data_IF_461737367578
#
_entry.id   IF_461737367578
#
_cell.length_a   1.000
_cell.length_b   1.000
_cell.length_c   1.000
_cell.angle_alpha   90.00
_cell.angle_beta   90.00
_cell.angle_gamma   90.00
#
_symmetry.space_group_name_H-M   'P 1'
#
loop_
_entity.id
_entity.type
_entity.pdbx_description
1 polymer ?
#
# COMPACT_ATOMS: atom_id res chain seq x y z
N UNK A 1 -7.43 -13.32 17.56
CA UNK A 1 -7.42 -14.41 16.24
C UNK A 1 -6.41 -13.97 15.24
N UNK A 2 -5.43 -14.70 15.31
CA UNK A 2 -4.22 -14.66 14.37
C UNK A 2 -4.76 -14.63 13.27
N UNK A 3 -4.82 -13.15 12.22
CA UNK A 3 -5.08 -13.82 10.28
C UNK A 3 -4.11 -14.72 9.81
N UNK A 4 -4.30 -15.33 9.18
CA UNK A 4 -3.54 -16.51 7.99
C UNK A 4 -2.74 -14.97 7.48
N UNK A 5 -0.81 -15.66 7.67
CA UNK A 5 -0.06 -15.03 7.05
C UNK A 5 -0.36 -14.52 5.64
N UNK A 6 -0.71 -15.41 5.16
CA UNK A 6 -1.33 -14.97 3.40
C UNK A 6 -1.89 -13.60 3.09
N UNK A 7 -2.93 -13.70 4.16
CA UNK A 7 -3.81 -12.44 3.84
C UNK A 7 -3.36 -11.31 4.12
N UNK A 8 -2.26 -11.22 4.89
CA UNK A 8 -1.00 -9.97 4.46
C UNK A 8 -0.66 -9.71 3.82
N UNK A 9 0.38 -10.87 3.20
CA UNK A 9 1.30 -10.79 1.51
C UNK A 9 -0.11 -10.53 0.70
N UNK A 10 -1.49 -11.08 0.70
CA UNK A 10 -2.38 -10.27 -0.06
C UNK A 10 -2.67 -8.77 -0.24
N UNK A 11 -2.61 -8.65 1.04
CA UNK A 11 -3.14 -7.08 1.38
C UNK A 11 -1.39 -6.28 0.97
N UNK A 12 -0.68 -6.55 0.73
CA UNK A 12 1.00 -5.90 0.63
C UNK A 12 0.80 -5.81 -1.28
N UNK A 13 0.21 -7.11 -1.73
CA UNK A 13 0.23 -7.44 -2.75
C UNK A 13 -0.59 -6.25 -3.67
N UNK A 14 -2.02 -5.92 -2.93
CA UNK A 14 -3.13 -5.47 -3.72
C UNK A 14 -2.73 -3.74 -3.03
N UNK A 15 -1.85 -3.64 -2.07
CA UNK A 15 -1.67 -2.09 -1.89
C UNK A 15 -0.70 -1.56 -3.02
N UNK A 16 0.44 -2.56 -2.89
CA UNK A 16 1.30 -2.34 -4.27
C UNK A 16 0.99 -1.76 -5.71
N UNK A 17 -0.22 -2.69 -6.08
CA UNK A 17 -0.98 -2.86 -7.39
C UNK A 17 -1.63 -1.51 -7.95
N UNK A 18 -2.47 -1.13 -6.26
CA UNK A 18 -2.78 0.20 -6.65
C UNK A 18 -2.33 1.23 -6.30
N UNK A 19 -1.08 1.68 -5.66
CA UNK A 19 -0.11 1.66 -5.83
C UNK A 19 0.43 2.74 -7.37
N UNK A 20 0.79 1.33 -8.09
CA UNK A 20 1.35 1.37 -9.06
C UNK A 20 0.43 1.95 -10.30
N UNK A 21 -1.14 1.27 -9.93
CA UNK A 21 -2.08 2.37 -10.71
C UNK A 21 -2.42 3.32 -10.84
N UNK A 22 -2.29 3.98 -9.48
CA UNK A 22 -2.23 5.19 -9.48
C UNK A 22 -1.38 6.43 -9.85
N UNK A 23 0.03 5.74 -9.73
CA UNK A 23 0.74 6.43 -10.12
C UNK A 23 1.41 5.98 -11.63
N UNK A 24 1.46 5.23 -12.49
CA UNK A 24 1.31 4.78 -13.64
C UNK A 24 1.69 6.05 -14.91
N UNK A 25 0.73 7.08 -14.52
CA UNK A 25 0.51 8.11 -15.84
C UNK A 25 0.89 9.32 -15.20
N UNK A 26 1.49 9.13 -14.10
CA UNK A 26 1.58 10.83 -13.38
C UNK A 26 3.28 11.03 -13.28
N UNK A 27 3.46 11.90 -13.53
CA UNK A 27 5.24 12.78 -13.70
C UNK A 27 4.97 13.04 -12.40
N UNK A 28 5.95 13.34 -11.63
CA UNK A 28 6.16 13.97 -10.22
C UNK A 28 5.62 14.96 -9.72
N UNK A 29 5.85 16.22 -10.76
CA UNK A 29 5.36 17.32 -10.50
C UNK A 29 3.54 17.23 -10.69
N UNK A 30 2.98 16.64 -11.27
CA UNK A 30 1.61 15.96 -11.65
C UNK A 30 0.74 15.41 -10.29
N UNK A 31 1.95 14.20 -9.88
CA UNK A 31 1.84 13.90 -8.47
C UNK A 31 1.69 14.83 -7.33
N UNK A 32 2.71 15.84 -7.10
CA UNK A 32 2.71 17.05 -6.18
C UNK A 32 1.44 17.62 -6.29
N UNK A 33 0.53 17.47 -7.34
CA UNK A 33 -0.67 18.63 -7.18
C UNK A 33 -1.57 17.89 -7.27
N UNK A 34 -1.79 16.66 -6.86
CA UNK A 34 -3.34 15.28 -6.88
C UNK A 34 -3.05 15.32 -5.49
N UNK A 35 -3.54 16.32 -4.74
CA UNK A 35 -3.97 15.44 -2.83
C UNK A 35 -4.35 14.38 -3.09
N UNK A 36 -5.75 14.17 -3.67
CA UNK A 36 -6.29 12.46 -3.53
C UNK A 36 -5.35 11.48 -3.92
N UNK A 37 -4.55 11.44 -4.98
CA UNK A 37 -3.65 10.48 -5.24
C UNK A 37 -2.78 10.80 -4.47
N UNK A 38 -1.98 11.48 -3.57
CA UNK A 38 -1.15 11.28 -2.45
C UNK A 38 -2.05 10.91 -1.75
N UNK A 39 -3.17 10.98 -0.88
CA UNK A 39 -3.89 10.35 0.43
C UNK A 39 -3.77 9.02 -0.28
N UNK A 40 -4.17 8.78 -1.53
CA UNK A 40 -4.11 7.01 -1.79
C UNK A 40 -3.26 6.30 -1.89
N UNK A 41 -1.57 6.98 -2.37
CA UNK A 41 -0.58 6.31 -1.98
C UNK A 41 -0.46 6.33 -0.86
N UNK A 42 -0.87 7.22 0.80
CA UNK A 42 0.25 7.54 1.77
C UNK A 42 -1.38 5.86 2.15
N UNK A 43 -2.27 6.26 2.22
CA UNK A 43 -3.11 4.80 2.77
C UNK A 43 -2.76 3.89 2.34
N UNK A 44 -2.45 3.47 1.52
CA UNK A 44 -1.75 2.09 0.66
C UNK A 44 -0.41 1.80 1.45
N UNK A 45 0.44 2.43 1.59
CA UNK A 45 1.37 2.39 2.27
C UNK A 45 1.68 2.03 3.42
N UNK A 46 0.27 2.87 4.19
CA UNK A 46 0.12 2.57 5.97
C UNK A 46 -0.65 0.82 5.64
N UNK A 47 -1.70 0.46 4.32
CA UNK A 47 -1.72 -0.83 5.06
C UNK A 47 -0.48 -1.74 4.61
N UNK A 48 0.10 -1.64 3.85
CA UNK A 48 1.70 -2.19 3.94
C UNK A 48 2.16 -2.29 4.99
N UNK A 49 2.58 -1.21 5.42
CA UNK A 49 3.03 -1.11 7.36
C UNK A 49 2.52 -2.13 7.75
N UNK A 50 1.22 -1.87 8.41
CA UNK A 50 0.42 -2.35 9.14
C UNK A 50 0.48 -4.43 8.82
N UNK A 51 0.68 -4.67 7.41
CA UNK A 51 0.33 -6.02 7.14
C UNK A 51 1.85 -6.42 7.32
N UNK A 52 3.44 -5.71 7.31
CA UNK A 52 4.16 -6.04 7.62
C UNK A 52 4.64 -6.54 8.85
N UNK A 53 4.20 -5.40 9.76
CA UNK A 53 3.86 -5.42 11.41
C UNK A 53 3.77 -6.54 11.79
N UNK A 54 2.69 -7.14 11.14
CA UNK A 54 1.27 -8.37 11.50
C UNK A 54 2.81 -9.61 11.27
N UNK A 55 3.36 -9.68 9.77
CA UNK A 55 3.80 -10.58 9.43
C UNK A 55 5.27 -10.71 10.06
N UNK A 56 5.51 -9.69 10.30
CA UNK A 56 7.25 -10.20 11.14
C UNK A 56 6.67 -10.72 12.68
N UNK A 57 6.23 -10.71 12.85
CA UNK A 57 5.16 -11.18 14.94
C UNK A 57 5.01 -12.58 14.23
N UNK A 58 5.54 -12.92 13.27
CA UNK A 58 5.05 -14.64 12.97
C UNK A 58 7.04 -15.30 12.62
N UNK A 59 7.54 -14.58 12.74
CA UNK A 59 9.05 -14.90 12.12
C UNK A 59 9.67 -15.25 13.37
#
# INVERSE_FOLDING_TARGET
MQRDPKVYLRDILRATEKIKRYTKKLEFDDFLKKEIVQDAVIRNLEIIGEAVKNTSAWI
#
